data_IF_652929506407
#
_entry.id   IF_652929506407
#
_cell.length_a   1.000
_cell.length_b   1.000
_cell.length_c   1.000
_cell.angle_alpha   90.00
_cell.angle_beta   90.00
_cell.angle_gamma   90.00
#
_symmetry.space_group_name_H-M   'P 1'
#
loop_
_entity.id
_entity.type
_entity.pdbx_description
1 polymer ?
#
# COMPACT_ATOMS: atom_id res chain seq x y z
N UNK A 1 5.88 35.02 -14.93
CA UNK A 1 7.01 34.33 -14.27
C UNK A 1 6.73 34.42 -12.79
N UNK A 2 6.31 35.57 -12.02
CA UNK A 2 5.84 35.29 -10.46
C UNK A 2 4.83 34.38 -9.82
N UNK A 3 3.85 33.86 -10.61
CA UNK A 3 2.80 33.04 -10.03
C UNK A 3 3.14 31.86 -9.78
N UNK A 4 3.81 31.31 -10.40
CA UNK A 4 4.30 29.44 -10.46
C UNK A 4 5.41 29.40 -9.55
N UNK A 5 6.43 30.26 -9.62
CA UNK A 5 7.86 30.30 -8.24
C UNK A 5 6.42 30.60 -7.18
N UNK A 6 6.00 31.05 -6.54
CA UNK A 6 5.45 31.72 -5.38
C UNK A 6 3.97 30.31 -5.40
N UNK A 7 3.46 29.74 -6.06
CA UNK A 7 2.64 28.54 -5.35
C UNK A 7 3.90 27.23 -5.45
N UNK A 8 4.99 27.04 -5.88
CA UNK A 8 5.97 26.70 -5.58
C UNK A 8 6.73 26.67 -4.30
N UNK A 9 7.12 28.27 -3.86
CA UNK A 9 7.40 28.23 -2.75
C UNK A 9 6.43 27.79 -1.75
N UNK A 10 5.31 28.42 -1.42
CA UNK A 10 4.05 28.00 -0.71
C UNK A 10 3.84 26.63 -0.52
N UNK A 11 4.08 25.32 -1.50
CA UNK A 11 3.99 23.80 -1.19
C UNK A 11 5.06 23.60 -0.61
N UNK A 12 6.46 24.22 -0.85
CA UNK A 12 7.64 23.30 0.23
C UNK A 12 7.41 23.76 1.35
N UNK A 13 7.33 25.21 1.87
CA UNK A 13 6.89 25.72 3.28
C UNK A 13 5.67 24.38 3.76
N UNK A 14 4.66 24.19 3.07
CA UNK A 14 3.55 23.51 3.25
C UNK A 14 3.82 22.02 3.86
N UNK A 15 4.54 21.25 3.10
CA UNK A 15 5.33 20.33 3.69
C UNK A 15 5.98 20.10 4.27
N UNK A 16 7.14 21.45 4.39
CA UNK A 16 7.84 21.11 5.48
C UNK A 16 6.99 21.56 7.10
N UNK A 17 6.19 21.95 6.98
CA UNK A 17 5.22 22.26 8.28
C UNK A 17 4.22 20.65 8.93
N UNK A 18 3.82 20.26 7.02
CA UNK A 18 3.33 18.38 7.71
C UNK A 18 4.22 17.87 8.09
N UNK A 19 5.43 17.80 7.68
CA UNK A 19 6.70 16.83 8.69
C UNK A 19 7.21 17.00 9.53
N UNK A 20 6.78 18.38 10.11
CA UNK A 20 7.25 18.81 11.01
C UNK A 20 6.34 18.47 12.47
N UNK A 21 4.70 18.95 11.93
CA UNK A 21 3.74 18.51 12.26
C UNK A 21 3.34 17.10 12.53
N UNK A 22 3.77 15.96 11.75
CA UNK A 22 4.26 14.41 12.02
C UNK A 22 4.82 14.37 12.88
N UNK A 23 5.86 14.97 12.92
CA UNK A 23 7.50 14.05 13.56
C UNK A 23 6.42 14.74 15.42
N UNK A 24 6.11 15.97 15.22
CA UNK A 24 5.69 16.48 16.61
C UNK A 24 4.34 15.50 16.90
N UNK A 25 3.62 14.91 16.02
CA UNK A 25 2.32 13.88 16.55
C UNK A 25 2.97 12.82 16.90
N UNK A 26 3.96 12.45 16.35
CA UNK A 26 4.63 11.19 16.69
C UNK A 26 5.48 11.04 17.64
N UNK A 27 6.31 12.31 18.47
CA UNK A 27 6.66 11.68 19.04
C UNK A 27 5.89 12.08 20.24
N UNK A 28 4.87 12.97 20.40
CA UNK A 28 3.70 13.37 21.26
C UNK A 28 2.80 11.80 21.66
N UNK A 29 2.91 11.10 20.57
CA UNK A 29 2.18 9.83 20.72
C UNK A 29 2.99 8.87 21.35
N UNK A 30 4.39 8.92 21.37
CA UNK A 30 5.33 7.55 22.26
C UNK A 30 5.30 8.51 23.25
N UNK A 31 5.85 9.70 23.53
CA UNK A 31 5.51 9.78 25.37
C UNK A 31 4.30 9.94 25.85
N UNK A 32 3.17 10.01 25.22
CA UNK A 32 1.64 9.59 26.12
C UNK A 32 1.82 7.98 26.28
N UNK A 33 1.89 7.26 24.98
CA UNK A 33 2.08 6.06 24.82
C UNK A 33 2.99 5.40 25.86
N UNK A 34 4.18 5.67 25.97
CA UNK A 34 4.79 4.85 27.63
C UNK A 34 4.39 5.57 28.81
N UNK A 35 3.84 6.73 28.90
CA UNK A 35 3.48 7.61 30.15
C UNK A 35 2.07 6.81 30.66
N UNK A 36 1.35 6.58 29.79
CA UNK A 36 -0.02 5.90 30.31
C UNK A 36 -0.52 4.75 29.82
N UNK A 37 0.11 3.90 29.23
CA UNK A 37 0.04 2.66 28.74
C UNK A 37 1.52 1.83 28.26
N UNK A 38 2.09 1.81 29.15
CA UNK A 38 3.01 1.25 29.26
C UNK A 38 3.81 -0.11 28.82
N UNK A 39 2.57 -1.17 29.03
CA UNK A 39 2.78 -2.00 28.33
C UNK A 39 2.12 -2.14 26.65
N UNK A 40 1.40 -1.08 26.35
CA UNK A 40 0.83 -1.28 24.99
C UNK A 40 2.27 -0.36 24.49
N UNK A 41 3.32 0.40 25.41
CA UNK A 41 4.40 0.88 24.77
C UNK A 41 5.51 -0.42 24.59
N UNK A 42 6.02 -1.28 25.43
CA UNK A 42 6.32 -2.41 25.90
C UNK A 42 6.21 -3.20 24.19
N UNK A 43 4.83 -3.53 23.89
CA UNK A 43 4.10 -4.35 22.86
C UNK A 43 4.87 -3.63 21.39
N UNK A 44 4.37 -2.22 21.44
CA UNK A 44 4.80 -1.09 20.23
C UNK A 44 6.97 -1.61 20.04
N UNK A 45 6.95 -1.19 21.15
CA UNK A 45 8.74 -1.50 20.93
C UNK A 45 9.43 -2.91 20.70
N UNK A 46 8.33 -3.59 20.70
CA UNK A 46 8.93 -5.11 20.23
C UNK A 46 8.20 -5.32 18.43
N UNK A 47 6.99 -4.56 18.11
CA UNK A 47 6.59 -4.83 16.98
C UNK A 47 7.05 -3.99 16.35
N UNK A 48 7.99 -2.60 16.39
CA UNK A 48 8.81 -2.32 15.76
C UNK A 48 10.32 -3.12 15.04
N UNK A 49 10.61 -4.25 16.30
CA UNK A 49 11.39 -5.02 15.48
C UNK A 49 11.06 -6.10 14.81
N UNK A 50 9.77 -6.18 14.74
CA UNK A 50 9.41 -6.85 13.49
C UNK A 50 9.31 -5.98 12.48
N UNK A 51 9.77 -6.57 10.97
CA UNK A 51 9.46 -5.98 9.78
C UNK A 51 8.26 -6.12 9.49
N UNK A 52 7.33 -4.69 9.37
CA UNK A 52 6.30 -4.63 8.57
C UNK A 52 5.22 -5.75 7.97
N UNK A 53 4.39 -5.48 9.67
CA UNK A 53 3.26 -5.61 9.63
C UNK A 53 2.99 -4.57 9.50
N UNK A 54 2.28 -3.91 8.87
CA UNK A 54 1.54 -2.39 8.40
C UNK A 54 0.46 -2.97 8.73
N UNK A 55 -0.23 -3.00 9.99
CA UNK A 55 -1.65 -3.21 10.16
C UNK A 55 -2.63 -2.98 9.09
N UNK A 56 -3.08 -3.98 8.26
CA UNK A 56 -3.97 -3.20 7.52
C UNK A 56 -5.42 -3.16 7.86
N UNK A 57 -5.95 -3.20 9.22
CA UNK A 57 -6.88 -2.60 9.87
C UNK A 57 -7.41 -1.12 10.09
N UNK A 58 -6.22 -0.50 9.61
CA UNK A 58 -6.73 1.31 9.21
C UNK A 58 -6.96 1.15 7.66
N UNK A 59 -6.85 0.09 7.13
CA UNK A 59 -7.03 0.64 5.50
C UNK A 59 -8.12 -0.74 5.36
N UNK A 60 -8.96 -1.59 6.16
CA UNK A 60 -9.50 -2.73 5.24
C UNK A 60 -10.80 -2.09 4.91
N UNK A 61 -11.13 -0.64 5.09
CA UNK A 61 -12.48 -0.12 4.79
C UNK A 61 -11.96 0.55 2.88
N UNK A 62 -10.70 0.30 2.87
CA UNK A 62 -10.09 0.77 1.09
C UNK A 62 -9.66 -0.62 0.56
N UNK A 63 -9.25 -1.17 1.50
CA UNK A 63 -8.63 -2.91 1.13
C UNK A 63 -9.65 -3.89 1.09
N UNK A 64 -10.16 -4.13 1.89
CA UNK A 64 -11.80 -4.86 2.64
C UNK A 64 -10.95 -5.69 3.32
N UNK A 65 -11.84 -6.92 3.57
CA UNK A 65 -11.33 -7.44 4.81
C UNK A 65 -10.53 -8.72 4.75
N UNK A 66 -9.85 -8.83 3.79
CA UNK A 66 -9.23 -9.82 3.78
C UNK A 66 -7.75 -9.79 4.08
N UNK A 67 -7.14 -8.31 4.30
CA UNK A 67 -5.72 -8.20 5.02
C UNK A 67 -5.88 -8.04 6.46
N UNK A 68 -7.23 -7.50 6.77
CA UNK A 68 -7.38 -7.69 8.32
C UNK A 68 -7.70 -8.90 8.67
N UNK A 69 -8.09 -9.86 7.90
CA UNK A 69 -8.18 -11.16 8.44
C UNK A 69 -6.80 -11.99 8.68
N UNK A 70 -5.95 -11.46 7.77
CA UNK A 70 -4.64 -11.79 7.77
C UNK A 70 -4.00 -11.77 9.25
N UNK A 71 -4.23 -10.66 9.16
CA UNK A 71 -3.52 -10.22 11.02
C UNK A 71 -4.20 -10.61 11.85
N UNK A 72 -5.37 -11.76 11.60
CA UNK A 72 -6.30 -11.64 12.79
C UNK A 72 -5.18 -13.76 13.13
N UNK A 73 -5.47 -13.65 11.91
CA UNK A 73 -4.76 -15.41 11.67
C UNK A 73 -3.27 -15.51 11.98
N UNK A 74 -2.31 -14.43 11.77
CA UNK A 74 -1.11 -14.07 12.36
C UNK A 74 -0.89 -14.00 13.89
N UNK A 75 -1.75 -12.78 14.40
CA UNK A 75 -2.21 -13.17 15.71
C UNK A 75 -2.63 -14.31 16.78
N UNK A 76 -3.57 -15.25 15.98
CA UNK A 76 -3.57 -16.21 16.27
C UNK A 76 -2.49 -16.96 16.46
N UNK A 77 -1.53 -17.32 15.17
CA UNK A 77 -0.55 -18.43 15.31
C UNK A 77 0.65 -17.56 16.38
N UNK A 78 0.60 -16.69 16.73
CA UNK A 78 1.25 -15.88 17.53
C UNK A 78 1.08 -15.89 18.85
N UNK A 79 0.11 -16.43 19.33
CA UNK A 79 -0.52 -15.92 20.58
C UNK A 79 0.12 -16.31 21.58
N UNK A 80 0.11 -18.02 21.81
CA UNK A 80 1.33 -18.10 22.87
C UNK A 80 2.70 -17.57 22.81
N UNK A 81 3.52 -17.39 21.69
CA UNK A 81 4.66 -16.75 21.35
C UNK A 81 4.66 -15.47 22.04
N UNK A 82 3.48 -14.60 21.96
CA UNK A 82 3.49 -13.22 22.25
C UNK A 82 3.07 -13.35 24.11
N UNK A 83 2.97 -13.95 24.71
CA UNK A 83 2.45 -14.60 26.07
C UNK A 83 1.31 -14.23 26.35
N UNK A 84 -0.03 -13.92 25.76
CA UNK A 84 -1.17 -13.31 25.80
C UNK A 84 -2.23 -14.65 26.30
N UNK A 85 -2.81 -13.93 27.20
CA UNK A 85 -3.24 -15.24 28.51
C UNK A 85 -4.64 -16.03 27.55
N UNK A 86 -4.73 -16.64 27.93
CA UNK A 86 -5.91 -18.04 27.52
C UNK A 86 -5.87 -18.32 26.25
N UNK A 87 -6.72 -18.93 25.44
CA UNK A 87 -6.96 -19.14 23.77
C UNK A 87 -7.20 -17.96 23.41
N UNK A 88 -6.92 -17.60 21.92
CA UNK A 88 -7.03 -16.80 21.05
C UNK A 88 -8.65 -16.64 20.93
N UNK A 89 -9.33 -16.02 20.99
CA UNK A 89 -10.68 -15.29 20.34
C UNK A 89 -10.89 -16.13 18.74
N UNK A 90 -9.71 -16.20 17.87
CA UNK A 90 -9.75 -16.27 16.58
C UNK A 90 -9.13 -17.92 16.23
N UNK A 91 -10.05 -18.72 16.21
CA UNK A 91 -9.44 -20.03 15.70
C UNK A 91 -10.14 -20.91 15.02
N UNK A 92 -9.47 -19.89 13.58
CA UNK A 92 -9.82 -20.67 11.95
C UNK A 92 -9.72 -22.10 11.68
N UNK A 93 -10.55 -22.75 11.42
CA UNK A 93 -10.52 -24.27 10.89
C UNK A 93 -9.57 -24.24 9.46
N UNK A 94 -9.25 -25.67 9.31
CA UNK A 94 -8.25 -25.58 8.28
C UNK A 94 -9.10 -25.80 7.31
N UNK A 95 -9.85 -25.69 6.64
CA UNK A 95 -10.95 -25.45 5.63
C UNK A 95 -11.30 -23.99 5.86
N UNK A 96 -11.19 -22.70 6.40
CA UNK A 96 -11.46 -21.31 6.68
C UNK A 96 -9.96 -21.32 6.42
N UNK A 97 -8.48 -21.46 6.77
CA UNK A 97 -7.45 -21.04 6.49
C UNK A 97 -7.20 -21.53 5.06
N UNK A 98 -7.57 -23.13 4.36
CA UNK A 98 -7.46 -23.13 3.11
C UNK A 98 -8.02 -21.96 2.10
N UNK A 99 -9.46 -21.85 2.91
CA UNK A 99 -10.00 -20.88 1.91
C UNK A 99 -9.37 -19.19 1.59
N UNK A 100 -9.04 -18.54 2.92
CA UNK A 100 -8.31 -17.47 3.39
C UNK A 100 -6.74 -17.61 2.65
N UNK A 101 -6.44 -18.53 2.35
CA UNK A 101 -4.73 -18.42 1.52
C UNK A 101 -5.21 -18.28 0.43
N UNK A 102 -6.20 -18.78 -0.31
CA UNK A 102 -6.69 -18.59 -1.93
C UNK A 102 -6.89 -16.97 -1.91
N UNK A 103 -7.71 -16.52 -0.96
CA UNK A 103 -8.26 -14.48 -0.75
C UNK A 103 -7.15 -13.73 -0.85
N UNK A 104 -5.92 -14.53 0.05
CA UNK A 104 -5.10 -14.10 0.45
C UNK A 104 -3.89 -13.93 -0.88
N UNK A 105 -3.88 -14.66 -2.05
CA UNK A 105 -3.11 -15.01 -3.25
C UNK A 105 -3.94 -14.11 -4.05
N UNK A 106 -5.16 -14.02 -4.47
CA UNK A 106 -6.27 -12.76 -4.76
C UNK A 106 -5.91 -11.38 -4.35
N UNK A 107 -5.65 -11.02 -3.11
CA UNK A 107 -5.44 -10.09 -2.63
C UNK A 107 -3.97 -9.23 -2.98
N UNK A 108 -3.04 -10.29 -3.01
CA UNK A 108 -1.45 -9.61 -3.26
C UNK A 108 -1.62 -9.48 -4.66
N UNK A 109 -1.95 -10.41 -5.73
CA UNK A 109 -1.75 -10.11 -6.46
C UNK A 109 -2.70 -8.76 -7.32
N UNK A 110 -3.82 -8.55 -6.69
CA UNK A 110 -4.50 -7.01 -6.65
C UNK A 110 -3.77 -5.97 -6.26
N UNK A 111 -3.22 -6.04 -5.37
CA UNK A 111 -2.34 -5.11 -4.54
C UNK A 111 -0.93 -4.60 -5.77
N UNK A 112 -0.12 -5.96 -5.93
CA UNK A 112 1.00 -5.30 -7.02
C UNK A 112 0.68 -5.05 -8.51
N UNK A 113 -0.70 -5.19 -8.70
CA UNK A 113 -1.33 -4.52 -10.19
C UNK A 113 -1.78 -3.12 -9.73
N UNK A 114 -2.70 -2.69 -8.14
CA UNK A 114 -2.39 -1.61 -7.91
C UNK A 114 -1.12 -0.63 -7.59
N UNK A 115 -0.16 -1.33 -7.25
CA UNK A 115 1.70 -0.74 -6.95
C UNK A 115 2.07 -0.34 -8.26
N UNK A 116 1.80 -1.54 -9.22
CA UNK A 116 2.11 -1.49 -10.82
C UNK A 116 1.80 -0.16 -11.41
N UNK A 117 -0.06 -0.04 -11.58
CA UNK A 117 -0.49 0.91 -12.06
C UNK A 117 -0.21 2.61 -11.56
N UNK A 118 0.08 2.46 -10.12
CA UNK A 118 0.52 3.46 -9.80
C UNK A 118 2.00 4.29 -9.87
N UNK A 119 2.65 3.22 -10.48
CA UNK A 119 4.22 3.74 -10.50
C UNK A 119 3.78 4.03 -11.93
N UNK A 120 3.52 3.16 -13.33
CA UNK A 120 3.08 3.71 -14.44
C UNK A 120 3.08 5.24 -14.54
N UNK A 121 1.72 5.66 -13.89
CA UNK A 121 0.68 6.61 -13.74
C UNK A 121 1.16 7.86 -13.46
N UNK A 122 2.02 7.19 -12.03
CA UNK A 122 2.64 8.42 -11.42
C UNK A 122 3.76 9.34 -11.59
N UNK A 123 4.88 8.48 -12.35
CA UNK A 123 5.67 8.38 -13.06
C UNK A 123 5.57 9.58 -14.23
N UNK A 124 4.48 9.83 -14.72
CA UNK A 124 3.88 10.96 -15.17
C UNK A 124 3.84 12.36 -14.41
N UNK A 125 3.54 12.44 -13.55
CA UNK A 125 3.55 13.61 -12.34
C UNK A 125 4.79 13.59 -11.70
N UNK A 126 5.50 14.80 -12.72
CA UNK A 126 6.80 15.01 -12.16
C UNK A 126 6.88 15.82 -10.91
N UNK A 127 8.02 14.75 -10.04
CA UNK A 127 8.09 15.03 -8.63
C UNK A 127 6.87 15.21 -7.44
N UNK A 128 5.12 14.98 -8.13
CA UNK A 128 4.35 14.89 -7.09
C UNK A 128 4.51 13.11 -6.22
N UNK A 129 4.08 13.36 -4.76
CA UNK A 129 4.12 11.75 -3.91
C UNK A 129 3.08 11.16 -4.61
N UNK A 130 3.45 10.04 -4.38
CA UNK A 130 2.52 8.63 -5.12
C UNK A 130 1.35 9.25 -4.94
N UNK A 131 0.22 9.53 -5.61
CA UNK A 131 -1.15 10.10 -5.06
C UNK A 131 -1.24 9.22 -4.95
N UNK A 132 -2.94 9.08 -3.65
CA UNK A 132 -3.31 7.27 -3.40
C UNK A 132 -4.33 6.92 -4.53
N UNK A 133 -4.11 7.10 -5.90
CA UNK A 133 -5.20 6.84 -6.74
C UNK A 133 -5.33 8.19 -7.73
N UNK A 134 -5.14 9.47 -7.09
CA UNK A 134 -5.53 10.62 -7.65
C UNK A 134 -5.16 11.21 -8.76
N UNK A 135 -5.83 11.33 -9.60
CA UNK A 135 -5.78 11.81 -11.45
C UNK A 135 -6.53 13.06 -11.83
N UNK A 136 -6.23 14.08 -11.83
CA UNK A 136 -6.36 16.02 -12.14
C UNK A 136 -7.57 15.56 -13.21
N UNK A 137 -8.57 16.16 -13.23
CA UNK A 137 -9.76 16.47 -13.83
C UNK A 137 -8.81 16.59 -15.56
N UNK A 138 -8.13 17.30 -15.69
CA UNK A 138 -7.41 17.42 -16.77
C UNK A 138 -7.00 15.90 -17.50
N UNK A 139 -6.42 15.54 -16.80
CA UNK A 139 -5.64 14.57 -16.92
C UNK A 139 -6.37 12.95 -17.06
N UNK A 140 -7.70 13.13 -16.90
CA UNK A 140 -8.36 12.26 -16.20
C UNK A 140 -8.73 11.08 -17.50
N UNK A 141 -9.42 11.44 -18.93
CA UNK A 141 -9.34 10.48 -20.01
C UNK A 141 -8.23 9.78 -20.34
N UNK A 142 -7.00 10.50 -20.12
CA UNK A 142 -5.76 9.49 -20.77
C UNK A 142 -5.47 8.91 -19.64
N UNK A 143 -5.85 9.19 -18.33
CA UNK A 143 -5.30 8.15 -17.40
C UNK A 143 -6.52 6.63 -17.60
N UNK A 144 -7.51 7.24 -18.09
CA UNK A 144 -8.30 6.03 -17.88
C UNK A 144 -8.46 5.61 -19.43
N UNK A 145 -8.00 5.87 -19.88
CA UNK A 145 -7.42 5.26 -21.54
C UNK A 145 -5.79 4.05 -21.25
N UNK A 146 -4.81 4.80 -20.73
CA UNK A 146 -3.81 4.29 -19.84
C UNK A 146 -4.12 2.79 -19.04
N UNK A 147 -5.04 2.91 -17.97
CA UNK A 147 -5.53 2.37 -17.26
C UNK A 147 -6.06 0.76 -17.52
N UNK A 148 -7.04 1.43 -19.03
CA UNK A 148 -7.68 0.08 -19.22
C UNK A 148 -6.72 -0.80 -20.13
N UNK A 149 -5.72 -0.09 -20.91
CA UNK A 149 -4.83 -0.50 -21.88
C UNK A 149 -3.65 -1.33 -21.24
N UNK A 150 -3.03 -1.09 -19.96
CA UNK A 150 -2.49 -1.47 -18.73
C UNK A 150 -3.12 -2.80 -18.46
N UNK A 151 -4.26 -2.50 -18.24
CA UNK A 151 -4.97 -3.90 -17.23
C UNK A 151 -5.56 -4.99 -18.35
N UNK A 152 -5.51 -4.96 -19.80
CA UNK A 152 -5.63 -5.52 -20.91
C UNK A 152 -4.32 -6.14 -21.28
N UNK A 153 -3.67 -5.52 -21.01
CA UNK A 153 -1.74 -6.46 -21.04
C UNK A 153 -1.65 -7.19 -19.58
N UNK A 154 -1.83 -6.44 -18.73
CA UNK A 154 -1.84 -7.76 -17.14
C UNK A 154 -2.75 -9.02 -17.66
N UNK A 155 -4.04 -8.64 -18.09
CA UNK A 155 -5.03 -10.07 -18.19
C UNK A 155 -4.15 -10.83 -19.19
N UNK A 156 -3.57 -10.51 -20.38
CA UNK A 156 -2.98 -11.00 -21.07
C UNK A 156 -1.69 -11.97 -20.30
N UNK A 157 -1.14 -11.51 -19.73
CA UNK A 157 -0.06 -11.85 -19.14
C UNK A 157 -0.54 -13.06 -18.07
N UNK A 158 -1.31 -13.02 -17.20
CA UNK A 158 -1.87 -13.75 -16.34
C UNK A 158 -2.59 -14.90 -17.45
N UNK A 159 -3.02 -14.81 -18.70
CA UNK A 159 -3.58 -15.68 -18.99
C UNK A 159 -2.59 -17.23 -20.17
N UNK A 160 -1.53 -15.97 -20.13
CA UNK A 160 -0.25 -16.99 -20.69
C UNK A 160 0.51 -17.59 -19.66
N UNK A 161 0.96 -16.92 -18.39
CA UNK A 161 1.41 -17.42 -17.26
C UNK A 161 1.25 -18.97 -16.79
N UNK A 162 1.77 -20.03 -16.67
CA UNK A 162 1.95 -21.00 -16.30
C UNK A 162 2.96 -20.71 -14.59
N UNK A 163 3.35 -19.58 -14.28
CA UNK A 163 4.08 -19.18 -13.58
C UNK A 163 3.65 -18.19 -12.45
N UNK A 164 3.54 -18.16 -11.13
CA UNK A 164 2.82 -16.92 -10.27
C UNK A 164 3.76 -16.54 -10.03
N UNK A 165 5.37 -16.35 -10.52
CA UNK A 165 6.16 -15.13 -9.63
C UNK A 165 6.33 -14.33 -11.02
N UNK A 166 5.87 -14.44 -12.42
CA UNK A 166 6.33 -14.14 -13.23
C UNK A 166 5.52 -12.22 -13.63
N UNK A 167 4.44 -11.87 -12.48
CA UNK A 167 4.13 -10.46 -12.15
C UNK A 167 5.12 -9.61 -12.54
N UNK A 168 6.36 -9.73 -11.79
CA UNK A 168 6.99 -8.72 -11.77
C UNK A 168 8.12 -7.94 -12.58
N UNK A 169 8.78 -8.77 -13.43
CA UNK A 169 9.53 -8.87 -14.50
C UNK A 169 8.91 -8.17 -15.63
N UNK A 170 7.65 -8.88 -15.91
CA UNK A 170 6.92 -8.36 -17.00
C UNK A 170 6.31 -6.66 -16.79
N UNK A 171 6.06 -6.76 -15.61
CA UNK A 171 5.59 -5.19 -14.67
C UNK A 171 6.86 -4.29 -15.38
N UNK A 172 7.82 -4.59 -15.28
CA UNK A 172 8.83 -3.45 -15.77
C UNK A 172 9.30 -3.53 -17.20
N UNK A 173 8.55 -4.38 -18.23
CA UNK A 173 8.27 -4.11 -19.43
C UNK A 173 7.03 -3.57 -19.86
N UNK A 174 5.84 -3.46 -19.09
CA UNK A 174 5.27 -2.93 -19.39
C UNK A 174 5.33 -1.18 -18.75
N UNK A 175 6.48 -1.04 -17.77
CA UNK A 175 6.42 0.22 -17.23
C UNK A 175 7.42 1.06 -18.53
N UNK A 176 8.24 -0.36 -19.41
CA UNK A 176 9.20 0.36 -20.23
C UNK A 176 8.12 1.15 -21.67
N UNK A 177 6.99 0.26 -21.71
CA UNK A 177 6.08 0.50 -23.02
C UNK A 177 5.23 1.87 -22.54
N UNK A 178 4.49 1.93 -21.21
CA UNK A 178 4.26 2.99 -20.82
C UNK A 178 5.01 4.42 -21.08
N UNK A 179 6.02 4.34 -20.70
CA UNK A 179 7.59 5.81 -21.42
C UNK A 179 7.32 5.54 -22.93
N UNK A 180 6.72 4.28 -23.59
CA UNK A 180 6.86 4.55 -25.24
C UNK A 180 5.61 5.60 -25.54
N UNK A 181 4.50 4.96 -25.09
CA UNK A 181 2.93 5.36 -25.45
C UNK A 181 3.00 7.15 -24.97
N UNK A 182 3.49 6.82 -24.40
CA UNK A 182 3.83 8.63 -23.46
C UNK A 182 4.17 9.61 -24.82
N UNK A 183 5.68 8.98 -25.32
CA UNK A 183 7.02 9.53 -25.84
C UNK A 183 6.07 9.48 -27.07
N UNK A 184 4.98 9.12 -28.04
CA UNK A 184 4.30 9.49 -28.97
C UNK A 184 2.86 10.04 -28.77
N UNK A 185 2.39 10.17 -27.48
CA UNK A 185 1.46 10.88 -27.20
C UNK A 185 1.68 12.87 -27.05
N UNK A 186 3.17 13.47 -27.74
CA UNK A 186 3.49 14.27 -27.54
C UNK A 186 3.59 14.68 -29.04
#
# INVERSE_FOLDING_TARGET
>A
MDHDLRTSIDEVKDREKLDRDRRICQQTFEVVLGAYVPELADAQGARRKTPENDTYCHSSWRDGATPSRQELIELSQRWAELGLPGSCPCQPSVEELAEHAKQWEDFETVQKFKVFLMRVLDVGSEGRVPSEGWVLNEGWEAAKAAHKQLYEQWMETVRVSEDPEMNEERGREAVALGRTIRDQGQ
#
